data_IF_421366637277
#
_entry.id   IF_421366637277
#
_cell.length_a   1.000
_cell.length_b   1.000
_cell.length_c   1.000
_cell.angle_alpha   90.00
_cell.angle_beta   90.00
_cell.angle_gamma   90.00
#
_symmetry.space_group_name_H-M   'P 1'
#
loop_
_entity.id
_entity.type
_entity.pdbx_description
1 polymer ?
#
# COMPACT_ATOMS: atom_id res chain seq x y z
N UNK A 1 -25.65 10.06 -0.39
CA UNK A 1 -25.26 8.82 -0.83
C UNK A 1 -24.65 8.44 -2.27
N UNK A 2 -23.55 8.62 -3.07
CA UNK A 2 -24.09 8.26 -4.52
C UNK A 2 -24.13 6.33 -4.30
N UNK A 3 -25.34 6.46 -5.48
CA UNK A 3 -25.77 5.48 -5.93
C UNK A 3 -25.32 4.64 -6.87
N UNK A 4 -24.95 3.57 -6.40
CA UNK A 4 -24.21 2.71 -7.52
C UNK A 4 -25.30 1.41 -8.05
N UNK A 5 -25.36 1.07 -8.93
CA UNK A 5 -26.72 0.74 -9.78
C UNK A 5 -26.02 -0.87 -9.82
N UNK A 6 -26.84 -1.93 -9.69
CA UNK A 6 -26.41 -3.11 -10.33
C UNK A 6 -26.06 -3.30 -11.89
N UNK A 7 -26.07 -2.60 -12.46
CA UNK A 7 -25.34 -2.15 -13.55
C UNK A 7 -23.80 -1.87 -13.82
N UNK A 8 -23.45 -0.82 -12.75
CA UNK A 8 -22.49 -0.62 -12.67
C UNK A 8 -21.47 -1.47 -11.70
N UNK A 9 -21.53 -2.20 -11.42
CA UNK A 9 -20.96 -3.47 -10.77
C UNK A 9 -20.82 -4.69 -12.18
N UNK A 10 -21.69 -4.72 -12.59
CA UNK A 10 -21.79 -5.38 -14.16
C UNK A 10 -20.45 -4.88 -15.28
N UNK A 11 -20.34 -3.42 -15.31
CA UNK A 11 -19.40 -3.22 -15.88
C UNK A 11 -18.08 -2.92 -15.53
N UNK A 12 -17.74 -2.42 -13.94
CA UNK A 12 -16.70 -2.24 -12.98
C UNK A 12 -15.90 -4.17 -13.40
N UNK A 13 -17.44 -5.09 -13.18
CA UNK A 13 -16.61 -6.76 -13.05
C UNK A 13 -15.94 -6.53 -14.54
N UNK A 14 -16.58 -6.75 -16.24
CA UNK A 14 -16.06 -6.68 -17.28
C UNK A 14 -14.81 -5.72 -17.36
N UNK A 15 -14.15 -4.49 -16.64
CA UNK A 15 -13.67 -3.77 -16.92
C UNK A 15 -12.05 -4.44 -15.31
N UNK A 16 -12.69 -5.80 -14.89
CA UNK A 16 -11.50 -6.28 -13.97
C UNK A 16 -11.70 -5.16 -12.56
N UNK A 17 -12.48 -4.73 -12.28
CA UNK A 17 -12.75 -3.69 -11.05
C UNK A 17 -13.86 -4.64 -10.09
N UNK A 18 -13.25 -5.41 -9.15
CA UNK A 18 -14.02 -6.43 -8.27
C UNK A 18 -15.72 -5.19 -7.54
N UNK A 19 -16.20 -5.72 -6.73
CA UNK A 19 -16.95 -4.86 -5.98
C UNK A 19 -16.64 -3.98 -4.93
N UNK A 20 -15.55 -4.44 -4.28
CA UNK A 20 -14.78 -3.60 -3.15
C UNK A 20 -14.29 -2.37 -3.45
N UNK A 21 -13.27 -2.93 -4.52
CA UNK A 21 -12.22 -1.49 -5.28
C UNK A 21 -13.92 -0.08 -6.21
N UNK A 22 -14.78 -1.02 -6.29
CA UNK A 22 -15.64 0.10 -7.24
C UNK A 22 -16.45 0.29 -6.16
N UNK A 23 -17.01 0.17 -5.03
CA UNK A 23 -17.52 0.83 -3.51
C UNK A 23 -16.25 1.81 -2.71
N UNK A 24 -14.90 1.32 -2.70
CA UNK A 24 -14.19 2.38 -2.30
C UNK A 24 -13.51 3.66 -3.15
N UNK A 25 -13.63 3.27 -4.41
CA UNK A 25 -13.57 4.51 -5.07
C UNK A 25 -14.93 5.54 -5.39
N UNK A 26 -15.92 5.52 -4.73
CA UNK A 26 -17.27 5.84 -4.55
C UNK A 26 -17.48 6.30 -3.35
N UNK A 27 -17.23 5.39 -2.64
CA UNK A 27 -17.74 5.84 -1.45
C UNK A 27 -16.54 6.61 -0.06
N UNK A 28 -15.47 6.07 -0.52
CA UNK A 28 -14.09 6.48 0.41
C UNK A 28 -13.36 7.78 -0.63
N UNK A 29 -13.02 7.26 -1.45
CA UNK A 29 -12.50 8.63 -2.69
C UNK A 29 -13.03 9.58 -3.07
N UNK A 30 -14.16 9.36 -3.36
CA UNK A 30 -15.86 10.10 -3.73
C UNK A 30 -15.48 10.49 -5.06
N UNK A 31 -14.68 9.38 -5.77
CA UNK A 31 -14.81 9.48 -7.60
C UNK A 31 -16.49 9.37 -7.95
N UNK A 32 -16.55 10.45 -9.59
CA UNK A 32 -17.59 9.70 -9.98
C UNK A 32 -17.56 8.22 -10.79
N UNK A 33 -19.32 8.02 -10.58
CA UNK A 33 -19.16 6.56 -10.62
C UNK A 33 -18.24 5.96 -12.44
N UNK A 34 -18.90 6.93 -13.26
CA UNK A 34 -17.64 6.81 -14.55
C UNK A 34 -16.14 6.74 -14.93
N UNK A 35 -15.76 7.09 -14.02
CA UNK A 35 -14.38 6.91 -13.67
C UNK A 35 -14.27 5.83 -12.69
N UNK A 36 -14.90 5.71 -11.77
CA UNK A 36 -14.44 4.29 -10.65
C UNK A 36 -15.09 2.94 -11.74
N UNK A 37 -15.94 3.19 -12.35
CA UNK A 37 -15.79 1.80 -13.66
C UNK A 37 -15.04 1.53 -14.56
N UNK A 38 -14.41 3.03 -15.31
CA UNK A 38 -13.41 2.66 -16.01
C UNK A 38 -12.04 2.83 -15.86
N UNK A 39 -11.52 3.14 -14.88
CA UNK A 39 -10.20 3.24 -14.29
C UNK A 39 -9.27 2.09 -13.94
N UNK A 40 -8.71 1.65 -14.95
CA UNK A 40 -7.82 0.40 -14.58
C UNK A 40 -7.29 0.15 -13.14
N UNK A 41 -7.59 -1.12 -12.50
CA UNK A 41 -6.92 -1.47 -11.11
C UNK A 41 -5.51 -1.18 -11.36
N UNK A 42 -4.30 -0.39 -10.31
CA UNK A 42 -2.83 -1.00 -10.91
C UNK A 42 -2.72 -2.37 -10.54
N UNK A 43 -1.63 -3.10 -11.04
CA UNK A 43 -1.09 -4.32 -10.96
C UNK A 43 0.14 -4.02 -10.06
N UNK A 44 0.38 -4.33 -9.68
CA UNK A 44 2.05 -4.97 -9.35
C UNK A 44 2.53 -5.67 -9.51
N UNK A 45 2.21 -6.76 -9.95
CA UNK A 45 3.21 -8.29 -10.44
C UNK A 45 3.37 -8.87 -8.73
N UNK A 46 4.89 -9.91 -9.40
CA UNK A 46 4.55 -9.88 -7.39
C UNK A 46 5.67 -9.29 -6.84
N UNK A 47 5.96 -7.91 -7.07
CA UNK A 47 6.72 -7.02 -6.20
C UNK A 47 6.35 -7.06 -4.97
N UNK A 48 5.30 -7.30 -4.69
CA UNK A 48 4.89 -6.84 -2.86
C UNK A 48 5.11 -8.10 -2.52
N UNK A 49 5.27 -9.22 -3.17
CA UNK A 49 6.03 -10.67 -2.45
C UNK A 49 7.35 -10.72 -2.09
N UNK A 50 8.01 -10.21 -3.24
CA UNK A 50 9.41 -9.69 -3.42
C UNK A 50 9.96 -9.33 -2.11
N UNK A 51 9.10 -7.85 -1.99
CA UNK A 51 9.50 -7.05 -0.77
C UNK A 51 9.14 -7.56 0.11
N UNK A 52 8.53 -8.46 0.85
CA UNK A 52 8.14 -9.33 1.54
C UNK A 52 9.43 -9.92 1.86
N UNK A 53 10.11 -10.71 0.90
CA UNK A 53 11.04 -12.34 0.58
C UNK A 53 12.54 -11.34 1.09
N UNK A 54 12.61 -9.77 0.75
CA UNK A 54 13.56 -8.89 0.76
C UNK A 54 13.43 -8.06 2.19
N UNK A 55 12.71 -8.61 3.08
CA UNK A 55 12.72 -7.65 4.87
C UNK A 55 11.52 -6.71 4.67
N UNK A 56 11.37 -6.40 3.57
CA UNK A 56 10.29 -4.66 3.42
C UNK A 56 9.04 -5.02 3.28
N UNK A 57 8.43 -4.69 4.05
CA UNK A 57 6.78 -4.90 4.50
C UNK A 57 6.06 -3.80 3.07
N UNK A 58 5.03 -5.09 3.21
CA UNK A 58 4.26 -4.38 2.05
C UNK A 58 3.82 -3.07 2.15
N UNK A 59 3.30 -2.39 2.81
CA UNK A 59 2.85 -1.20 3.20
C UNK A 59 4.13 -0.50 2.94
N UNK A 60 5.59 -0.79 2.99
CA UNK A 60 6.63 0.42 2.40
C UNK A 60 6.87 0.45 1.32
N UNK A 61 6.46 -0.68 0.38
CA UNK A 61 6.70 -1.12 -1.07
C UNK A 61 5.50 -0.03 -1.65
N UNK A 62 4.61 -0.41 -1.06
CA UNK A 62 3.45 0.54 -1.79
C UNK A 62 3.38 1.90 -1.76
N UNK A 63 4.07 2.44 -0.27
CA UNK A 63 4.29 3.76 -0.29
C UNK A 63 6.11 3.99 -1.14
N UNK A 64 6.66 3.67 -1.30
CA UNK A 64 7.56 3.87 -2.15
C UNK A 64 7.34 4.06 -3.58
N UNK A 65 6.59 3.07 -3.85
CA UNK A 65 5.47 3.42 -5.08
C UNK A 65 4.84 4.63 -5.50
N UNK A 66 4.11 4.69 -4.09
CA UNK A 66 3.29 5.85 -4.29
C UNK A 66 4.21 7.15 -4.34
N UNK A 67 5.23 6.79 -3.93
CA UNK A 67 6.43 8.16 -4.05
C UNK A 67 7.28 8.35 -5.06
N UNK A 68 6.40 7.30 -5.92
CA UNK A 68 7.54 7.58 -7.73
C UNK A 68 8.29 6.29 -8.07
N UNK A 69 8.58 5.51 -7.34
CA UNK A 69 10.01 4.68 -7.32
C UNK A 69 9.15 3.71 -7.86
N UNK A 70 10.40 3.20 -8.66
CA UNK A 70 9.86 1.93 -9.93
C UNK A 70 9.64 0.48 -8.91
N UNK A 71 8.88 -0.34 -9.47
CA UNK A 71 8.71 -1.40 -8.64
C UNK A 71 9.84 -1.95 -8.29
N UNK A 72 10.90 -2.60 -9.36
CA UNK A 72 11.94 -3.30 -8.57
C UNK A 72 12.73 -2.38 -7.38
N UNK A 73 12.98 -1.32 -7.87
CA UNK A 73 13.82 -0.30 -6.23
C UNK A 73 12.40 -0.58 -5.44
N UNK A 74 11.71 -0.46 -5.66
CA UNK A 74 10.57 -0.31 -4.28
C UNK A 74 10.76 -1.38 -3.55
N UNK A 75 10.71 -2.78 -4.02
CA UNK A 75 10.91 -3.88 -3.88
C UNK A 75 12.46 -4.84 -3.20
N UNK A 76 13.52 -4.00 -3.41
CA UNK A 76 14.64 -4.57 -3.36
C UNK A 76 15.75 -3.75 -2.38
N UNK A 77 15.67 -2.01 -2.05
CA UNK A 77 16.32 -1.53 -1.46
C UNK A 77 15.89 -1.50 -0.06
N UNK A 78 16.60 -1.74 0.83
CA UNK A 78 16.67 -1.92 1.93
C UNK A 78 16.26 -0.79 2.96
N UNK A 79 15.28 -1.36 3.82
CA UNK A 79 15.08 0.14 5.00
C UNK A 79 16.12 0.51 5.91
N UNK A 80 16.49 1.77 5.90
CA UNK A 80 17.27 2.07 7.14
C UNK A 80 16.73 2.12 7.95
N UNK A 81 17.15 1.54 8.98
CA UNK A 81 17.08 0.74 10.37
C UNK A 81 17.09 2.67 11.34
N UNK A 82 15.78 2.89 11.94
CA UNK A 82 15.98 3.73 13.21
C UNK A 82 17.32 3.37 13.56
N UNK A 83 18.07 4.01 13.57
CA UNK A 83 19.42 4.12 14.40
C UNK A 83 18.82 4.81 15.57
N UNK A 84 18.53 4.46 16.97
CA UNK A 84 18.38 5.00 18.25
C UNK A 84 16.92 4.81 18.57
N UNK A 85 16.48 4.40 19.74
CA UNK A 85 15.30 4.64 20.38
C UNK A 85 15.78 5.31 21.86
N UNK A 86 16.04 6.54 21.91
CA UNK A 86 16.29 6.85 22.98
C UNK A 86 16.48 6.54 24.66
N UNK A 87 15.09 6.26 24.63
CA UNK A 87 14.69 5.69 25.95
C UNK A 87 15.42 3.81 25.85
N UNK A 88 14.86 3.29 25.11
CA UNK A 88 15.38 1.95 25.31
C UNK A 88 16.74 1.67 25.33
N UNK A 89 17.59 2.29 24.31
CA UNK A 89 18.98 2.52 24.58
C UNK A 89 19.34 2.71 25.50
N UNK A 90 18.65 3.73 26.30
CA UNK A 90 19.21 4.48 27.51
C UNK A 90 19.11 3.08 28.38
N UNK A 91 17.82 2.54 28.65
CA UNK A 91 17.73 2.05 30.03
C UNK A 91 18.36 0.11 29.70
N UNK A 92 18.51 0.50 28.45
CA UNK A 92 19.79 -0.98 28.03
C UNK A 92 21.55 -0.33 28.75
N UNK A 93 22.13 0.84 28.03
CA UNK A 93 23.02 1.35 28.57
C UNK A 93 23.20 1.60 30.26
N UNK A 94 22.54 2.18 30.78
CA UNK A 94 21.99 1.73 31.92
C UNK A 94 22.40 0.78 32.53
N UNK A 95 21.43 -0.34 32.38
CA UNK A 95 21.72 -2.01 32.58
C UNK A 95 23.10 -2.44 32.15
N UNK A 96 23.50 -2.00 31.43
CA UNK A 96 24.93 -2.74 31.09
C UNK A 96 26.38 -1.67 31.48
N UNK A 97 26.20 -0.93 31.87
CA UNK A 97 27.27 0.21 32.70
C UNK A 97 26.87 0.53 34.07
N UNK A 98 25.94 -0.39 34.76
CA UNK A 98 25.80 0.16 36.18
C UNK A 98 25.53 1.54 36.76
N UNK A 99 25.07 2.55 35.36
CA UNK A 99 24.79 3.93 36.12
C UNK A 99 23.59 4.33 36.64
#
# INVERSE_FOLDING_TARGET
MKYITPEDYLIAEQNGINRATLEARVRYYNWPIEKAIKQPVKKYGDYPEIAERNGIKKSVFYKRVSLGWDEQTAATMPVKKRLFSPTEDYEELVKVLGL
#
